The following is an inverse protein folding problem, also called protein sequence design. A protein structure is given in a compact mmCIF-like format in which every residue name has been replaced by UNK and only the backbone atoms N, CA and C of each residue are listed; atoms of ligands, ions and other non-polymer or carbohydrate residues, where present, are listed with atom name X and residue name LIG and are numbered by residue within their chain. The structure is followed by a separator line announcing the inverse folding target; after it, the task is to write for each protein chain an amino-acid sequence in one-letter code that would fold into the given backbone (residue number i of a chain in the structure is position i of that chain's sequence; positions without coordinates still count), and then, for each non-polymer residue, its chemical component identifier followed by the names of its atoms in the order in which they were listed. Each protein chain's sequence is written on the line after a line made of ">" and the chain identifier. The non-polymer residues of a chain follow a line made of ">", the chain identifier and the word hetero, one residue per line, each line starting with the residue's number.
data_IF_534074399249
#
_entry.id   IF_534074399249
#
_cell.length_a   1.000
_cell.length_b   1.000
_cell.length_c   1.000
_cell.angle_alpha   90.00
_cell.angle_beta   90.00
_cell.angle_gamma   90.00
#
_symmetry.space_group_name_H-M   'P 1'
#
loop_
_entity.id
_entity.type
_entity.pdbx_description
1 polymer ?
#
# COMPACT_ATOMS: atom_id res chain seq x y z
N UNK A 1 -40.30 32.23 32.15
CA UNK A 1 -42.08 31.89 32.08
C UNK A 1 -42.40 32.57 31.19
N UNK A 2 -43.11 32.33 29.85
CA UNK A 2 -43.39 30.96 29.27
C UNK A 2 -43.59 31.29 27.48
N UNK A 3 -43.01 30.42 26.85
CA UNK A 3 -43.78 30.42 25.11
C UNK A 3 -44.83 29.88 24.99
N UNK A 4 -45.42 30.26 24.44
CA UNK A 4 -46.63 29.19 23.65
C UNK A 4 -46.58 29.44 22.57
N UNK A 5 -46.22 28.13 21.73
CA UNK A 5 -46.14 28.12 20.29
C UNK A 5 -46.64 26.74 19.52
N UNK A 6 -47.84 26.35 19.69
CA UNK A 6 -48.45 25.46 19.16
C UNK A 6 -49.19 25.77 18.13
N UNK A 7 -48.89 25.18 16.71
CA UNK A 7 -50.18 24.85 15.82
C UNK A 7 -48.66 24.60 14.32
N UNK A 8 -49.15 23.20 13.98
CA UNK A 8 -49.10 22.91 12.84
C UNK A 8 -48.94 21.19 12.78
N UNK A 9 -50.10 20.54 12.49
CA UNK A 9 -50.09 19.50 11.30
C UNK A 9 -49.92 17.94 11.67
N UNK A 10 -50.48 17.01 11.73
CA UNK A 10 -50.57 15.43 11.21
C UNK A 10 -50.97 15.48 9.42
N UNK A 11 -50.68 14.75 9.11
CA UNK A 11 -49.54 13.32 8.73
C UNK A 11 -49.39 13.71 7.39
N UNK A 12 -48.40 12.45 6.64
CA UNK A 12 -49.04 11.14 5.74
C UNK A 12 -48.07 10.32 6.76
N UNK A 13 -48.96 9.35 6.97
CA UNK A 13 -48.44 7.62 7.69
C UNK A 13 -47.57 7.18 6.37
N UNK A 14 -46.66 6.55 6.72
CA UNK A 14 -45.46 6.42 5.80
C UNK A 14 -46.16 4.93 5.05
N UNK A 15 -46.45 4.58 4.11
CA UNK A 15 -46.90 3.25 3.52
C UNK A 15 -45.35 2.38 3.40
N UNK A 16 -46.25 0.89 3.33
CA UNK A 16 -45.43 -0.37 2.54
C UNK A 16 -44.01 0.01 2.99
N UNK A 17 -43.36 -1.11 4.12
CA UNK A 17 -42.16 -1.73 3.92
C UNK A 17 -41.65 -2.56 3.31
N UNK A 18 -40.89 -2.11 2.14
CA UNK A 18 -40.56 -3.30 1.28
C UNK A 18 -39.92 -2.04 -0.02
N UNK A 19 -38.57 -1.67 -0.10
CA UNK A 19 -37.46 -2.22 0.23
C UNK A 19 -36.49 -1.11 0.54
N UNK A 20 -35.64 -1.18 2.20
CA UNK A 20 -35.10 -0.75 2.58
C UNK A 20 -33.55 -1.18 2.72
N UNK A 21 -32.56 -1.26 1.45
CA UNK A 21 -31.55 -1.79 1.89
C UNK A 21 -30.49 -0.56 2.69
N UNK A 22 -29.80 -0.73 3.71
CA UNK A 22 -28.85 0.01 4.24
C UNK A 22 -27.34 -0.28 3.83
N UNK A 23 -27.00 0.26 2.91
CA UNK A 23 -25.57 0.01 2.14
C UNK A 23 -24.70 0.51 3.07
N UNK A 24 -24.95 1.09 3.61
CA UNK A 24 -23.62 1.30 4.90
C UNK A 24 -23.72 0.34 5.96
N UNK A 25 -24.84 -0.19 6.31
CA UNK A 25 -24.79 -1.30 7.36
C UNK A 25 -24.24 -2.59 6.08
N UNK A 26 -24.38 -2.81 5.79
CA UNK A 26 -23.59 -4.07 4.56
C UNK A 26 -21.79 -3.71 4.39
N UNK A 27 -21.96 -2.34 3.84
CA UNK A 27 -20.22 -1.81 4.05
C UNK A 27 -19.52 -2.34 5.00
N UNK A 28 -20.65 -1.93 6.49
CA UNK A 28 -20.10 -2.66 8.07
C UNK A 28 -19.48 -4.07 7.91
N UNK A 29 -20.89 -5.13 7.36
CA UNK A 29 -20.64 -6.26 7.69
C UNK A 29 -19.70 -6.53 6.83
N UNK A 30 -19.31 -5.98 5.66
CA UNK A 30 -18.00 -6.67 4.51
C UNK A 30 -17.02 -6.01 5.69
N UNK A 31 -16.89 -5.07 6.35
CA UNK A 31 -15.45 -4.19 6.83
C UNK A 31 -14.80 -5.53 8.02
N UNK A 32 -16.32 -6.10 8.73
CA UNK A 32 -16.15 -7.31 10.10
C UNK A 32 -15.81 -8.39 9.40
N UNK A 33 -16.28 -8.54 8.32
CA UNK A 33 -16.05 -9.94 7.61
C UNK A 33 -14.36 -10.17 7.22
N UNK A 34 -13.77 -8.97 6.64
CA UNK A 34 -12.50 -8.64 6.51
C UNK A 34 -11.54 -8.39 7.94
N UNK A 35 -11.82 -9.02 8.61
CA UNK A 35 -10.65 -8.97 9.87
C UNK A 35 -10.10 -10.70 9.70
N UNK A 36 -10.91 -11.60 9.48
CA UNK A 36 -10.54 -12.72 9.16
C UNK A 36 -9.30 -12.62 8.15
N UNK A 37 -9.37 -12.19 6.99
CA UNK A 37 -8.62 -11.65 5.92
C UNK A 37 -7.26 -11.10 6.62
N UNK A 38 -7.37 -10.48 7.40
CA UNK A 38 -6.15 -9.41 8.27
C UNK A 38 -5.73 -10.34 8.72
N UNK A 39 -6.61 -11.38 9.93
CA UNK A 39 -5.66 -12.28 10.71
C UNK A 39 -4.56 -13.48 9.69
N UNK A 40 -5.33 -14.19 8.88
CA UNK A 40 -4.68 -14.74 8.00
C UNK A 40 -3.70 -14.77 7.15
N UNK A 41 -3.70 -12.88 6.98
CA UNK A 41 -2.29 -12.30 6.39
C UNK A 41 -1.17 -12.42 7.76
N UNK A 42 -1.79 -12.00 8.78
CA UNK A 42 -0.47 -12.27 10.26
C UNK A 42 -0.48 -13.15 10.37
N UNK A 43 -1.04 -14.84 9.68
CA UNK A 43 -0.38 -16.14 10.14
C UNK A 43 0.43 -16.84 9.05
N UNK A 44 0.75 -15.85 7.92
CA UNK A 44 1.80 -15.87 6.83
C UNK A 44 3.11 -15.81 7.17
N UNK A 45 4.00 -16.21 6.48
CA UNK A 45 5.68 -16.21 6.83
C UNK A 45 5.55 -14.67 6.44
N UNK A 46 6.73 -14.45 7.56
CA UNK A 46 6.77 -12.72 7.30
C UNK A 46 7.76 -12.80 6.68
N UNK A 47 7.61 -11.81 5.41
CA UNK A 47 9.16 -11.18 5.17
C UNK A 47 10.04 -10.89 5.56
N UNK A 48 11.48 -11.12 5.22
CA UNK A 48 12.57 -10.54 6.24
C UNK A 48 12.33 -9.00 6.74
N UNK A 49 12.45 -8.75 5.78
CA UNK A 49 12.67 -7.05 5.89
C UNK A 49 10.84 -6.47 6.01
N UNK A 50 10.38 -6.93 6.00
CA UNK A 50 8.23 -5.79 5.59
C UNK A 50 7.85 -6.40 6.10
N UNK A 51 8.13 -7.83 7.29
CA UNK A 51 7.14 -8.32 7.90
C UNK A 51 5.77 -9.11 7.27
N UNK A 52 4.71 -8.90 7.54
CA UNK A 52 3.14 -9.53 6.95
C UNK A 52 2.63 -8.21 5.57
N UNK A 53 2.01 -8.88 4.96
CA UNK A 53 1.08 -7.98 3.98
C UNK A 53 -0.04 -7.61 5.00
N UNK A 54 -0.48 -6.39 4.67
CA UNK A 54 -1.51 -5.93 5.22
C UNK A 54 -2.63 -4.80 4.38
N UNK A 55 -3.74 -4.66 4.92
CA UNK A 55 -4.72 -3.87 4.25
C UNK A 55 -5.43 -2.92 5.08
N UNK A 56 -6.42 -1.90 4.77
CA UNK A 56 -7.09 -1.27 5.49
C UNK A 56 -7.80 -0.59 4.98
N UNK A 57 -9.12 -0.28 5.17
CA UNK A 57 -10.30 1.11 4.77
C UNK A 57 -9.59 2.07 4.57
N UNK A 58 -9.30 2.71 3.93
CA UNK A 58 -8.93 4.14 3.69
C UNK A 58 -9.98 5.37 3.55
N UNK A 59 -11.15 5.29 2.43
CA UNK A 59 -11.97 5.88 3.08
C UNK A 59 -13.86 5.28 2.81
N UNK A 60 -14.60 6.29 3.35
CA UNK A 60 -16.11 4.90 3.24
C UNK A 60 -16.65 6.28 3.46
N UNK A 61 -18.10 5.92 2.30
CA UNK A 61 -18.72 7.19 1.64
C UNK A 61 -20.23 6.69 1.64
N UNK A 62 -20.87 6.92 2.32
CA UNK A 62 -22.35 6.80 1.64
C UNK A 62 -23.62 7.64 2.74
N UNK A 63 -24.61 7.13 2.37
CA UNK A 63 -26.08 8.41 2.68
C UNK A 63 -25.88 9.85 2.58
N UNK A 64 -27.31 10.17 2.94
CA UNK A 64 -27.67 11.54 2.54
C UNK A 64 -28.72 12.37 3.24
N UNK A 65 -29.18 11.96 3.99
CA UNK A 65 -30.18 12.10 4.96
C UNK A 65 -30.17 11.23 6.52
N UNK A 66 -30.43 11.98 7.57
CA UNK A 66 -30.07 11.40 8.82
C UNK A 66 -31.32 10.13 9.02
N UNK A 67 -32.37 10.18 8.09
CA UNK A 67 -34.21 9.68 8.20
C UNK A 67 -34.27 8.82 7.17
N UNK A 68 -32.93 8.39 6.18
CA UNK A 68 -33.26 8.23 4.90
C UNK A 68 -32.27 6.90 4.74
N UNK A 69 -32.42 5.75 4.12
CA UNK A 69 -31.80 4.40 4.29
C UNK A 69 -31.13 4.74 3.31
N UNK A 70 -29.16 4.44 3.50
CA UNK A 70 -28.98 4.50 2.32
C UNK A 70 -28.55 3.95 0.94
N UNK A 71 -28.98 4.21 0.12
CA UNK A 71 -28.96 3.39 -1.19
C UNK A 71 -27.20 3.12 -1.61
N UNK A 72 -26.70 3.70 -1.05
CA UNK A 72 -24.89 3.28 -2.16
C UNK A 72 -24.19 3.31 -0.84
N UNK A 73 -23.24 2.55 -0.81
CA UNK A 73 -21.94 3.03 -0.19
C UNK A 73 -20.52 2.35 -0.55
N UNK A 74 -19.89 3.76 -0.61
CA UNK A 74 -18.25 3.00 -1.57
C UNK A 74 -17.31 3.13 -0.47
N UNK A 75 -16.12 1.94 -0.40
CA UNK A 75 -15.15 1.79 0.11
C UNK A 75 -14.23 1.84 -0.52
N UNK A 76 -13.19 2.19 0.19
CA UNK A 76 -11.73 2.21 -1.05
C UNK A 76 -11.29 1.29 0.02
N UNK A 77 -10.43 0.49 -0.02
CA UNK A 77 -9.05 -0.70 0.59
C UNK A 77 -7.55 -0.28 -0.50
N UNK A 78 -6.98 0.06 0.51
CA UNK A 78 -5.79 -0.04 0.32
C UNK A 78 -5.30 -1.14 0.91
N UNK A 79 -4.33 -2.08 -0.27
CA UNK A 79 -3.50 -3.44 0.54
C UNK A 79 -2.04 -2.93 0.08
N UNK A 80 -0.91 -3.73 0.63
CA UNK A 80 0.39 -3.42 0.65
C UNK A 80 0.97 -4.53 0.49
N UNK A 81 1.01 -5.10 -0.45
CA UNK A 81 1.23 -6.61 -1.29
C UNK A 81 3.55 -6.64 -1.03
N UNK A 82 3.83 -7.60 -0.01
CA UNK A 82 4.80 -8.21 -0.24
C UNK A 82 5.25 -8.66 -1.79
N UNK A 83 6.78 -8.71 -2.12
CA UNK A 83 7.52 -9.71 -3.26
C UNK A 83 6.48 -10.83 -2.95
N UNK A 84 6.73 -11.54 -4.58
CA UNK A 84 5.48 -12.64 -4.46
C UNK A 84 4.68 -12.34 -4.88
N UNK A 85 3.68 -11.63 -3.85
CA UNK A 85 2.47 -11.35 -3.92
C UNK A 85 2.16 -10.05 -5.26
N UNK A 86 0.61 -10.82 -5.98
CA UNK A 86 0.41 -9.56 -6.75
C UNK A 86 -1.38 -9.38 -6.65
N UNK A 87 -1.60 -8.59 -7.48
CA UNK A 87 -2.88 -7.42 -7.64
C UNK A 87 -4.46 -8.61 -7.78
N UNK A 88 -3.77 -9.66 -9.01
CA UNK A 88 -4.81 -10.50 -9.23
C UNK A 88 -5.05 -11.41 -7.90
N UNK A 89 -4.12 -12.07 -7.33
CA UNK A 89 -4.33 -12.62 -6.07
C UNK A 89 -5.03 -12.00 -4.68
N UNK A 90 -4.59 -10.65 -5.03
CA UNK A 90 -4.94 -10.03 -3.78
C UNK A 90 -6.59 -9.49 -3.86
N UNK A 91 -7.25 -9.50 -5.35
CA UNK A 91 -8.56 -8.93 -5.87
C UNK A 91 -9.27 -10.37 -5.87
N UNK A 92 -9.02 -11.94 -5.81
CA UNK A 92 -8.87 -12.98 -5.32
C UNK A 92 -9.09 -13.08 -3.69
N UNK A 93 -8.48 -12.92 -3.32
CA UNK A 93 -8.66 -12.98 -1.21
C UNK A 93 -9.89 -11.91 -1.05
N UNK A 94 -10.12 -10.55 -1.44
CA UNK A 94 -11.24 -10.17 -1.36
C UNK A 94 -12.35 -10.52 -1.88
N UNK A 95 -13.00 -10.94 -2.99
CA UNK A 95 -13.26 -11.27 -3.89
C UNK A 95 -13.94 -12.22 -2.76
N UNK A 96 -13.17 -13.99 -2.39
CA UNK A 96 -13.61 -14.41 -1.42
C UNK A 96 -14.28 -14.15 -0.28
N UNK A 97 -13.88 -12.83 0.42
CA UNK A 97 -14.70 -12.36 1.83
C UNK A 97 -15.77 -11.97 1.04
N UNK A 98 -16.29 -11.40 -0.13
CA UNK A 98 -17.35 -11.00 -0.86
C UNK A 98 -18.22 -11.96 -0.65
N UNK A 99 -17.86 -13.23 -1.12
CA UNK A 99 -18.77 -14.06 -1.66
C UNK A 99 -19.15 -15.14 -0.66
N UNK A 100 -18.77 -15.06 0.43
CA UNK A 100 -18.78 -15.83 1.56
C UNK A 100 -19.87 -14.67 2.08
N UNK A 101 -20.08 -13.52 2.26
CA UNK A 101 -21.04 -12.26 2.92
C UNK A 101 -21.95 -12.44 2.11
N UNK A 102 -22.31 -12.23 0.81
CA UNK A 102 -23.25 -12.24 -0.08
C UNK A 102 -23.76 -13.93 0.05
N UNK A 103 -22.82 -14.97 0.28
CA UNK A 103 -23.93 -16.30 0.55
C UNK A 103 -24.22 -16.08 2.03
N UNK A 104 -23.98 -15.37 3.28
CA UNK A 104 -24.78 -15.11 4.22
C UNK A 104 -25.57 -14.39 4.28
N UNK A 105 -25.40 -13.39 3.86
CA UNK A 105 -26.22 -12.03 3.87
C UNK A 105 -27.03 -11.95 1.65
N UNK A 106 -27.92 -12.78 1.48
CA UNK A 106 -28.70 -12.73 0.00
C UNK A 106 -28.77 -10.78 -0.32
N UNK A 107 -29.13 -10.32 0.58
CA UNK A 107 -29.68 -8.65 0.41
C UNK A 107 -28.49 -7.95 0.51
N UNK A 108 -27.09 -8.25 0.01
CA UNK A 108 -26.06 -7.83 -0.16
C UNK A 108 -25.46 -7.67 -1.42
N UNK A 109 -25.88 -6.61 -2.45
CA UNK A 109 -25.05 -6.18 -3.43
C UNK A 109 -24.30 -4.95 -3.14
N UNK A 110 -23.27 -6.28 -3.79
CA UNK A 110 -22.02 -4.96 -3.92
C UNK A 110 -20.80 -5.67 -5.38
N UNK A 111 -20.26 -4.71 -5.37
CA UNK A 111 -18.70 -5.59 -6.72
C UNK A 111 -18.01 -4.73 -6.40
N UNK A 112 -16.79 -5.71 -6.35
CA UNK A 112 -15.49 -4.75 -5.94
C UNK A 112 -14.67 -4.61 -7.62
N UNK A 113 -13.76 -3.28 -7.47
CA UNK A 113 -13.20 -3.26 -8.26
C UNK A 113 -12.13 -2.87 -8.38
N UNK A 114 -10.55 -3.52 -9.04
CA UNK A 114 -9.41 -2.80 -9.03
C UNK A 114 -9.12 -1.67 -9.00
N UNK A 115 -8.22 -0.68 -8.21
CA UNK A 115 -7.92 0.46 -8.27
C UNK A 115 -6.49 0.60 -8.89
N UNK A 116 -5.86 1.74 -8.21
CA UNK A 116 -4.80 1.26 -8.69
C UNK A 116 -3.70 0.18 -8.26
N UNK A 117 -2.71 -0.35 -8.59
CA UNK A 117 -1.91 -1.57 -8.47
C UNK A 117 -0.23 -0.87 -8.80
N UNK A 118 0.34 -1.36 -7.95
CA UNK A 118 1.80 -0.99 -7.66
C UNK A 118 2.69 -2.22 -6.98
N UNK A 119 2.76 -2.94 -8.13
CA UNK A 119 3.57 -4.32 -7.27
C UNK A 119 4.88 -3.83 -6.70
N UNK A 120 5.37 -4.74 -5.54
CA UNK A 120 6.03 -4.83 -4.86
C UNK A 120 7.31 -5.25 -5.08
N UNK A 121 8.83 -4.65 -5.00
CA UNK A 121 9.68 -4.56 -5.50
C UNK A 121 11.10 -4.86 -4.74
N UNK A 122 11.81 -5.94 -5.01
CA UNK A 122 12.43 -6.51 -4.27
C UNK A 122 13.97 -6.92 -4.98
N UNK A 123 15.63 -6.56 -4.70
CA UNK A 123 16.70 -6.67 -4.82
C UNK A 123 17.27 -7.73 -4.22
N UNK A 124 18.10 -8.78 -4.55
CA UNK A 124 18.69 -9.84 -3.83
C UNK A 124 19.45 -9.00 -2.88
N UNK A 125 20.17 -9.41 -1.36
CA UNK A 125 20.76 -8.52 -0.62
C UNK A 125 22.43 -8.73 -0.90
N UNK A 126 22.26 -10.05 -1.70
CA UNK A 126 23.72 -9.95 -2.16
C UNK A 126 24.10 -9.66 -3.30
N UNK A 127 23.12 -8.89 -4.26
CA UNK A 127 23.64 -8.10 -5.52
C UNK A 127 24.50 -7.25 -5.59
N UNK A 128 25.44 -7.43 -6.75
CA UNK A 128 26.39 -6.55 -6.62
C UNK A 128 26.51 -5.22 -6.56
N UNK A 129 25.13 -4.37 -6.84
CA UNK A 129 24.40 -3.02 -6.64
C UNK A 129 24.30 -3.45 -4.75
N UNK A 130 23.99 -3.69 -4.43
CA UNK A 130 23.42 -4.12 -2.88
C UNK A 130 24.91 -4.14 -1.91
N UNK A 131 26.17 -5.18 -2.53
CA UNK A 131 27.00 -5.21 -1.63
C UNK A 131 27.92 -3.92 -1.92
N UNK A 132 27.94 -3.41 -2.96
CA UNK A 132 28.63 -2.52 -3.65
C UNK A 132 28.34 -0.98 -2.84
N UNK A 133 27.50 -0.66 -2.66
CA UNK A 133 26.78 0.25 -1.82
C UNK A 133 27.09 0.32 -0.30
N UNK A 134 26.66 -0.86 0.76
CA UNK A 134 27.27 -1.36 1.51
C UNK A 134 28.81 -0.99 1.73
N UNK A 135 29.42 -1.50 1.07
CA UNK A 135 30.96 -1.60 0.75
C UNK A 135 31.12 0.10 0.79
N UNK A 136 30.77 0.78 0.19
CA UNK A 136 30.51 2.37 0.26
C UNK A 136 30.24 3.40 1.73
N UNK A 137 29.14 2.48 2.10
CA UNK A 137 28.81 3.19 3.79
C UNK A 137 29.86 2.65 4.48
N UNK A 138 30.58 1.56 4.36
CA UNK A 138 31.19 1.56 5.73
C UNK A 138 32.92 2.27 5.28
N UNK A 139 33.19 2.07 4.24
CA UNK A 139 34.16 2.98 3.52
C UNK A 139 34.11 4.69 3.78
N UNK A 140 32.93 4.99 3.98
CA UNK A 140 32.60 6.52 4.71
C UNK A 140 32.21 6.28 5.82
N UNK A 141 32.27 5.48 6.57
CA UNK A 141 32.23 5.36 8.29
C UNK A 141 30.99 5.63 8.37
N UNK A 142 29.86 5.32 7.66
CA UNK A 142 28.75 4.68 7.78
C UNK A 142 27.96 3.71 7.92
N UNK A 143 27.85 3.43 9.37
CA UNK A 143 27.16 1.98 9.22
C UNK A 143 25.85 1.79 8.65
N UNK A 144 25.40 1.01 7.65
CA UNK A 144 24.19 0.57 6.50
C UNK A 144 23.46 -0.41 7.45
N UNK A 145 22.85 0.28 7.14
CA UNK A 145 21.20 -0.93 7.75
C UNK A 145 20.46 -1.06 6.26
N UNK A 146 20.65 -2.39 5.98
CA UNK A 146 19.12 -3.08 4.88
C UNK A 146 18.08 -2.73 5.44
N UNK A 147 16.85 -2.46 5.05
CA UNK A 147 15.55 -1.90 5.55
C UNK A 147 14.56 -2.22 4.51
N UNK A 148 13.71 -2.74 4.38
CA UNK A 148 12.20 -2.40 3.85
C UNK A 148 11.62 -1.47 4.35
N UNK A 149 11.23 -1.05 2.77
CA UNK A 149 10.41 0.47 2.75
C UNK A 149 8.90 -0.20 2.36
N UNK A 150 8.43 0.80 3.78
CA UNK A 150 6.59 0.41 2.71
C UNK A 150 5.52 1.10 2.24
N UNK A 151 6.92 2.21 1.96
CA UNK A 151 6.07 3.16 0.61
C UNK A 151 6.65 2.65 -0.37
N UNK A 152 6.17 3.50 -1.63
CA UNK A 152 6.41 2.70 -2.92
C UNK A 152 7.30 3.68 -3.64
N UNK A 153 8.15 3.20 -4.11
CA UNK A 153 9.52 4.19 -5.33
C UNK A 153 9.84 4.04 -6.28
N UNK A 154 9.90 4.64 -7.40
CA UNK A 154 10.05 4.93 -8.82
C UNK A 154 11.03 3.56 -8.60
N UNK A 155 11.79 3.42 -8.26
CA UNK A 155 12.78 2.19 -8.09
C UNK A 155 12.17 0.53 -8.78
N UNK A 156 10.98 0.69 -8.43
CA UNK A 156 10.39 -0.42 -8.71
C UNK A 156 10.08 -1.00 -10.25
N UNK A 157 9.82 0.50 -10.73
CA UNK A 157 10.23 0.14 -12.36
C UNK A 157 10.86 -0.01 -13.12
N UNK A 158 12.18 -0.06 -12.64
CA UNK A 158 13.91 -0.07 -13.09
C UNK A 158 13.96 -1.74 -12.46
N UNK A 159 13.34 -2.17 -11.69
CA UNK A 159 13.47 -3.56 -11.14
C UNK A 159 12.39 -4.39 -11.92
N UNK A 160 11.53 -4.23 -12.41
CA UNK A 160 10.66 -4.62 -12.87
C UNK A 160 11.07 -4.79 -14.37
N UNK A 161 11.82 -3.80 -14.84
CA UNK A 161 12.40 -3.60 -16.43
C UNK A 161 13.93 -4.24 -16.34
N UNK A 162 14.37 -5.27 -15.36
CA UNK A 162 15.29 -5.93 -15.07
C UNK A 162 16.71 -5.19 -15.08
N UNK A 163 16.56 -3.79 -14.21
CA UNK A 163 17.64 -3.21 -13.78
C UNK A 163 17.50 -2.89 -12.33
N UNK A 164 18.45 -3.39 -12.12
CA UNK A 164 18.32 -3.45 -10.53
C UNK A 164 18.44 -1.79 -9.99
N UNK A 165 17.59 -1.87 -9.24
CA UNK A 165 17.54 -0.43 -8.48
C UNK A 165 17.36 -0.38 -6.97
N UNK A 166 17.97 0.17 -6.01
CA UNK A 166 17.68 0.44 -4.67
C UNK A 166 17.15 1.93 -3.86
N UNK A 167 16.51 1.95 -3.21
CA UNK A 167 16.52 3.56 -2.58
C UNK A 167 17.56 3.57 -1.41
N UNK A 168 18.17 4.93 -1.64
CA UNK A 168 19.44 5.05 -0.82
C UNK A 168 19.61 6.33 -0.53
N UNK A 169 19.62 7.29 0.47
CA UNK A 169 19.42 8.99 0.70
C UNK A 169 19.47 9.21 2.12
N UNK A 170 20.13 10.21 2.45
CA UNK A 170 20.23 10.99 3.19
C UNK A 170 19.15 11.33 4.38
N UNK A 171 19.22 11.19 5.92
CA UNK A 171 18.28 11.63 6.57
C UNK A 171 17.13 10.50 7.25
N UNK A 172 15.47 10.76 7.42
CA UNK A 172 14.82 9.82 8.12
C UNK A 172 13.44 9.67 7.25
N UNK A 173 12.91 8.65 6.78
CA UNK A 173 11.64 8.40 5.99
C UNK A 173 10.57 9.29 7.43
N UNK A 174 11.02 8.81 8.53
CA UNK A 174 10.01 9.34 9.51
C UNK A 174 9.80 10.80 9.66
N UNK A 175 10.84 11.86 9.27
CA UNK A 175 10.23 13.13 9.20
C UNK A 175 10.00 13.41 7.57
N UNK A 176 9.53 12.97 6.46
CA UNK A 176 9.08 12.91 5.11
C UNK A 176 8.16 12.96 5.24
N UNK A 177 7.03 14.46 5.25
CA UNK A 177 5.50 14.19 4.79
C UNK A 177 4.94 14.87 5.87
N UNK A 178 5.85 15.33 6.66
CA UNK A 178 5.89 16.22 7.77
C UNK A 178 5.51 17.63 8.12
N UNK A 179 4.90 18.48 8.71
CA UNK A 179 4.57 19.79 8.55
C UNK A 179 5.51 20.73 8.44
N UNK A 180 6.87 19.91 9.45
CA UNK A 180 7.76 20.70 9.64
C UNK A 180 9.42 19.74 9.18
N UNK A 181 8.94 19.01 7.82
CA UNK A 181 10.00 18.32 7.16
C UNK A 181 11.31 19.50 6.89
N UNK A 182 12.32 18.48 7.47
CA UNK A 182 13.66 19.23 7.61
C UNK A 182 14.78 17.95 7.29
N UNK A 183 16.07 18.39 6.70
CA UNK A 183 17.45 17.48 7.28
C UNK A 183 18.31 18.25 7.79
N UNK A 184 19.34 17.50 8.55
CA UNK A 184 20.68 17.88 8.68
C UNK A 184 21.78 18.14 7.42
N UNK A 185 22.29 19.41 7.05
CA UNK A 185 23.21 19.66 5.57
C UNK A 185 24.54 18.07 5.73
N UNK A 186 24.53 18.08 7.26
CA UNK A 186 25.79 17.22 7.05
C UNK A 186 25.53 16.10 6.61
N UNK A 187 24.03 15.37 6.68
CA UNK A 187 23.33 13.99 6.36
C UNK A 187 23.38 14.12 4.91
N UNK A 188 23.85 15.33 4.19
CA UNK A 188 23.03 15.34 2.54
C UNK A 188 25.00 15.09 2.20
N UNK A 189 25.84 15.46 2.77
CA UNK A 189 27.60 15.71 2.53
C UNK A 189 27.88 14.12 2.60
N UNK A 190 27.18 13.44 4.11
CA UNK A 190 27.76 12.27 3.56
C UNK A 190 26.79 11.40 2.51
N UNK A 191 25.91 11.88 2.52
CA UNK A 191 25.19 10.59 2.09
C UNK A 191 25.98 10.91 -0.06
N UNK A 192 26.06 12.27 -0.30
CA UNK A 192 26.68 12.40 -1.03
C UNK A 192 28.75 11.58 -1.19
N UNK A 193 29.09 11.91 0.03
CA UNK A 193 30.34 11.35 -0.45
C UNK A 193 30.13 9.51 -0.72
N UNK A 194 29.27 9.15 -0.20
CA UNK A 194 28.88 7.29 -0.02
C UNK A 194 28.63 7.56 -1.87
N UNK A 195 27.89 7.92 -2.27
CA UNK A 195 27.43 7.79 -3.73
C UNK A 195 28.71 8.32 -4.91
N UNK A 196 29.46 9.19 -4.02
CA UNK A 196 30.60 9.37 -5.26
C UNK A 196 31.53 8.25 -5.42
N UNK A 197 31.85 7.59 -3.77
CA UNK A 197 32.50 6.27 -3.67
C UNK A 197 32.17 5.12 -3.95
N UNK A 198 30.71 4.99 -3.77
CA UNK A 198 29.80 4.09 -4.52
C UNK A 198 30.21 3.97 -6.22
N UNK A 199 30.14 4.97 -6.15
CA UNK A 199 30.25 5.31 -8.34
C UNK A 199 31.75 4.72 -8.52
N UNK A 200 32.65 5.20 -8.45
CA UNK A 200 33.89 5.20 -8.71
C UNK A 200 34.11 3.64 -8.38
N UNK A 201 33.75 2.89 -7.18
CA UNK A 201 34.42 2.07 -6.89
C UNK A 201 33.36 0.78 -8.07
N UNK A 202 31.88 0.81 -8.02
CA UNK A 202 31.28 0.37 -9.10
C UNK A 202 31.96 0.12 -10.30
N UNK A 203 31.63 1.53 -11.35
CA UNK A 203 32.48 1.58 -11.99
C UNK A 203 34.01 1.29 -12.26
N UNK A 204 35.02 1.23 -11.35
CA UNK A 204 36.21 0.35 -11.87
C UNK A 204 36.25 -0.86 -11.72
N UNK A 205 35.04 -1.52 -11.06
CA UNK A 205 35.15 -3.16 -10.37
C UNK A 205 34.14 -3.79 -11.48
N UNK A 206 34.68 -3.64 -12.61
CA UNK A 206 33.95 -4.44 -13.97
C UNK A 206 35.26 -4.17 -15.20
N UNK A 207 36.69 -5.03 -14.65
CA UNK A 207 37.27 -5.83 -15.78
C UNK A 207 37.23 -7.23 -15.80
N UNK A 208 35.82 -7.81 -15.77
CA UNK A 208 35.58 -8.74 -15.57
C UNK A 208 33.82 -8.86 -15.89
N UNK A 209 33.90 -8.90 -17.24
CA UNK A 209 32.28 -9.17 -17.61
C UNK A 209 31.22 -7.80 -17.55
N UNK A 210 31.01 -6.52 -18.42
CA UNK A 210 30.11 -6.18 -18.85
C UNK A 210 29.13 -6.57 -19.42
N UNK A 211 27.95 -7.05 -18.88
CA UNK A 211 26.86 -7.36 -19.46
C UNK A 211 26.61 -6.77 -21.03
N UNK A 212 27.40 -7.31 -22.56
CA UNK A 212 27.15 -7.01 -23.34
C UNK A 212 26.04 -8.39 -23.54
N UNK A 213 25.16 -8.25 -23.05
CA UNK A 213 24.12 -8.85 -23.85
C UNK A 213 22.34 -8.52 -23.66
N UNK A 214 21.52 -7.62 -24.05
CA UNK A 214 20.85 -7.29 -24.20
C UNK A 214 20.02 -6.99 -25.37
N UNK A 215 20.78 -6.90 -26.67
CA UNK A 215 20.54 -6.42 -28.71
C UNK A 215 20.64 -8.00 -28.76
N UNK A 216 21.74 -8.71 -28.26
CA UNK A 216 21.47 -10.19 -29.43
C UNK A 216 20.44 -10.93 -29.01
N UNK A 217 18.93 -10.61 -29.48
CA UNK A 217 17.87 -11.36 -29.41
C UNK A 217 16.79 -10.64 -29.80
N UNK A 218 16.57 -9.79 -31.36
CA UNK A 218 15.59 -9.64 -32.07
C UNK A 218 16.13 -9.75 -33.32
N UNK A 219 16.03 -10.74 -33.70
CA UNK A 219 16.26 -11.55 -35.30
C UNK A 219 14.90 -12.30 -35.85
#
# INVERSE_FOLDING_TARGET
>A
MGRSGLQGARSPRVEAREVGVDAIGHAGRYLAALDALKNRLSDREPHPLLGHGSFHAGTIEGGSAPSVYPATCRLVLERRTLPGEDAAGTMVEFQAVLDDLVAEVPEVEAKLTRGLARPASEVPNEAPLVQGLLGACVGEGVDPVLKGMTAWVDAAFLNHAGTPAVCFGPGSIGQAHSADEWIDPTEIERCAAVLERFSRNFLKGDQGEMLNDVTAGAG
#
